data_IF_150727577341
#
_entry.id   IF_150727577341
#
_cell.length_a   1.000
_cell.length_b   1.000
_cell.length_c   1.000
_cell.angle_alpha   90.00
_cell.angle_beta   90.00
_cell.angle_gamma   90.00
#
_symmetry.space_group_name_H-M   'P 1'
#
loop_
_entity.id
_entity.type
_entity.pdbx_description
1 polymer ?
#
# COMPACT_ATOMS: atom_id res chain seq x y z
N UNK A 1 88.38 -41.48 -29.54
CA UNK A 1 87.92 -39.98 -29.30
C UNK A 1 87.02 -39.57 -28.03
N UNK A 2 87.82 -39.67 -27.07
CA UNK A 2 87.19 -39.32 -25.37
C UNK A 2 86.91 -38.04 -25.25
N UNK A 3 85.85 -37.35 -26.27
CA UNK A 3 85.69 -36.36 -25.88
C UNK A 3 85.06 -36.13 -24.50
N UNK A 4 85.59 -35.28 -23.64
CA UNK A 4 85.80 -34.72 -22.67
C UNK A 4 84.60 -33.92 -22.78
N UNK A 5 83.14 -34.34 -22.32
CA UNK A 5 82.27 -33.27 -21.78
C UNK A 5 81.75 -32.45 -20.87
N UNK A 6 81.40 -31.39 -20.58
CA UNK A 6 81.26 -31.03 -19.01
C UNK A 6 79.85 -30.08 -19.53
N UNK A 7 79.55 -30.16 -18.25
CA UNK A 7 78.74 -28.55 -17.98
C UNK A 7 79.06 -27.28 -17.58
N UNK A 8 78.76 -26.32 -18.60
CA UNK A 8 79.30 -24.90 -18.45
C UNK A 8 78.23 -24.55 -17.60
N UNK A 9 78.32 -23.32 -17.02
CA UNK A 9 77.40 -22.45 -16.47
C UNK A 9 77.05 -20.99 -17.06
N UNK A 10 75.60 -21.05 -17.85
CA UNK A 10 75.59 -19.72 -18.68
C UNK A 10 75.03 -18.47 -17.73
N UNK A 11 75.56 -17.54 -17.83
CA UNK A 11 75.03 -16.32 -17.07
C UNK A 11 74.55 -15.54 -17.57
N UNK A 12 72.90 -15.81 -17.59
CA UNK A 12 71.91 -14.68 -17.73
C UNK A 12 71.76 -13.62 -17.14
N UNK A 13 72.35 -12.44 -16.80
CA UNK A 13 72.10 -11.81 -16.64
C UNK A 13 70.62 -11.45 -17.08
N UNK A 14 69.84 -10.21 -16.18
CA UNK A 14 68.55 -10.29 -16.72
C UNK A 14 68.53 -9.25 -17.73
N UNK A 15 68.57 -9.39 -18.84
CA UNK A 15 68.56 -9.19 -20.20
C UNK A 15 67.01 -8.92 -19.96
N UNK A 16 66.72 -7.90 -19.99
CA UNK A 16 67.03 -6.55 -20.63
C UNK A 16 67.49 -6.88 -21.86
N UNK A 17 66.25 -7.57 -22.71
CA UNK A 17 66.43 -7.18 -24.29
C UNK A 17 66.65 -5.80 -24.70
N UNK A 18 67.25 -5.58 -24.82
CA UNK A 18 68.06 -4.09 -25.46
C UNK A 18 68.76 -5.36 -26.66
N UNK A 19 67.37 -5.59 -27.68
CA UNK A 19 68.17 -5.32 -29.07
C UNK A 19 66.88 -6.46 -29.92
N UNK A 20 66.01 -6.24 -29.84
CA UNK A 20 65.44 -6.34 -31.44
C UNK A 20 64.15 -5.37 -31.26
N UNK A 21 64.01 -4.37 -32.49
CA UNK A 21 63.23 -3.59 -32.93
C UNK A 21 62.05 -4.00 -34.13
N UNK A 22 60.81 -4.13 -32.55
CA UNK A 22 59.45 -5.24 -33.22
C UNK A 22 58.76 -4.06 -32.04
N UNK A 23 57.71 -3.26 -32.71
CA UNK A 23 56.52 -2.79 -32.22
C UNK A 23 55.82 -3.37 -31.62
N UNK A 24 55.82 -3.41 -30.28
CA UNK A 24 54.42 -3.85 -29.82
C UNK A 24 54.72 -3.06 -28.24
N UNK A 25 53.69 -2.34 -27.89
CA UNK A 25 53.00 -2.35 -26.63
C UNK A 25 53.74 -2.61 -25.10
N UNK A 26 54.59 -1.47 -24.89
CA UNK A 26 55.05 -2.19 -23.10
C UNK A 26 54.15 -2.28 -22.65
N UNK A 27 54.72 -3.73 -22.33
CA UNK A 27 53.77 -4.42 -21.06
C UNK A 27 54.98 -4.63 -19.96
N UNK A 28 54.74 -3.67 -19.29
CA UNK A 28 56.16 -3.91 -18.21
C UNK A 28 56.12 -5.30 -17.15
N UNK A 29 57.20 -5.85 -17.60
CA UNK A 29 57.24 -6.97 -16.91
C UNK A 29 56.50 -6.87 -15.40
N UNK A 30 56.15 -7.99 -14.23
CA UNK A 30 55.23 -7.66 -13.08
C UNK A 30 56.68 -7.84 -12.02
N UNK A 31 56.92 -6.62 -11.39
CA UNK A 31 57.98 -5.86 -10.46
C UNK A 31 57.32 -6.52 -9.23
N UNK A 32 57.75 -6.96 -7.97
CA UNK A 32 57.74 -8.01 -6.84
C UNK A 32 57.39 -9.01 -6.82
N UNK A 33 59.19 -9.49 -7.43
CA UNK A 33 59.47 -11.08 -6.80
C UNK A 33 59.82 -12.19 -7.96
N UNK A 34 60.59 -11.94 -8.92
CA UNK A 34 61.09 -12.65 -10.11
C UNK A 34 62.30 -13.71 -9.43
N UNK A 35 62.18 -14.88 -9.60
CA UNK A 35 63.55 -15.66 -9.83
C UNK A 35 64.11 -16.16 -10.55
N UNK A 36 65.67 -15.79 -10.97
CA UNK A 36 66.28 -16.17 -12.54
C UNK A 36 66.96 -17.70 -12.16
N UNK A 37 66.98 -18.49 -12.74
CA UNK A 37 67.79 -19.90 -12.19
C UNK A 37 68.79 -20.20 -13.22
N UNK A 38 69.75 -20.39 -12.75
CA UNK A 38 71.09 -20.91 -13.28
C UNK A 38 71.14 -21.65 -14.93
N UNK A 39 70.97 -21.48 -15.44
CA UNK A 39 71.31 -22.57 -16.72
C UNK A 39 72.11 -23.27 -17.26
N UNK A 40 72.11 -23.95 -16.96
CA UNK A 40 73.30 -25.72 -17.34
C UNK A 40 73.40 -25.92 -18.53
N UNK A 41 74.07 -26.00 -19.49
CA UNK A 41 73.79 -26.59 -20.56
C UNK A 41 75.37 -27.64 -20.79
N UNK A 42 75.12 -29.09 -21.07
CA UNK A 42 76.08 -29.70 -21.82
C UNK A 42 77.20 -29.13 -23.22
N UNK A 43 78.51 -29.00 -22.50
CA UNK A 43 78.74 -28.66 -23.91
C UNK A 43 80.13 -29.23 -24.13
N UNK A 44 80.59 -29.73 -25.73
CA UNK A 44 81.62 -30.29 -25.75
C UNK A 44 82.65 -29.75 -25.54
N UNK A 45 83.77 -30.08 -25.09
CA UNK A 45 85.47 -29.32 -24.90
C UNK A 45 86.19 -29.13 -26.02
N UNK A 46 86.06 -29.54 -27.42
CA UNK A 46 86.32 -29.23 -28.51
C UNK A 46 86.33 -28.03 -29.14
N UNK A 47 84.64 -28.12 -29.10
CA UNK A 47 84.44 -26.62 -30.47
C UNK A 47 83.31 -26.05 -29.49
N UNK A 48 83.03 -26.42 -28.07
CA UNK A 48 82.19 -25.32 -27.20
C UNK A 48 80.66 -25.89 -27.78
N UNK A 49 80.26 -26.50 -28.54
CA UNK A 49 78.43 -26.96 -29.33
C UNK A 49 78.11 -27.15 -27.91
N UNK A 50 76.47 -27.23 -27.83
CA UNK A 50 75.53 -28.12 -27.15
C UNK A 50 75.50 -28.91 -27.24
N UNK A 51 75.23 -29.81 -26.27
CA UNK A 51 74.61 -31.41 -26.75
C UNK A 51 73.63 -31.44 -25.69
N UNK A 52 72.88 -32.92 -25.73
CA UNK A 52 71.95 -33.25 -25.00
C UNK A 52 72.72 -33.92 -23.58
N UNK A 53 72.02 -33.38 -22.37
CA UNK A 53 72.30 -33.53 -20.43
C UNK A 53 73.03 -34.88 -20.61
N UNK A 54 72.30 -36.54 -21.72
CA UNK A 54 72.78 -37.89 -20.95
C UNK A 54 74.01 -37.80 -21.86
N UNK A 55 74.82 -36.87 -22.24
CA UNK A 55 76.20 -37.04 -22.67
C UNK A 55 76.93 -36.92 -21.59
N UNK A 56 76.63 -35.87 -20.89
CA UNK A 56 77.67 -35.58 -19.68
C UNK A 56 77.29 -36.17 -18.48
N UNK A 57 78.22 -36.59 -17.56
CA UNK A 57 78.13 -36.64 -16.62
C UNK A 57 77.03 -36.37 -15.74
N UNK A 58 76.16 -37.07 -14.63
CA UNK A 58 74.94 -36.26 -14.05
C UNK A 58 75.84 -36.13 -12.47
N UNK A 59 77.27 -36.70 -12.29
CA UNK A 59 78.15 -36.42 -10.85
C UNK A 59 78.61 -34.78 -10.90
N UNK A 60 78.32 -34.70 -12.40
CA UNK A 60 79.74 -33.21 -12.59
C UNK A 60 78.49 -32.14 -12.89
N UNK A 61 77.43 -32.56 -12.77
CA UNK A 61 75.79 -31.78 -12.83
C UNK A 61 76.37 -29.98 -11.61
N UNK A 62 76.40 -28.79 -12.16
CA UNK A 62 76.64 -27.85 -11.49
C UNK A 62 74.96 -28.12 -10.57
N UNK A 63 75.14 -27.63 -9.12
CA UNK A 63 74.06 -27.25 -8.18
C UNK A 63 73.08 -26.30 -8.81
N UNK A 64 72.13 -26.09 -8.94
CA UNK A 64 71.36 -25.02 -9.13
C UNK A 64 71.10 -23.77 -8.82
N UNK A 65 71.80 -22.89 -9.28
CA UNK A 65 72.27 -21.64 -8.43
C UNK A 65 70.95 -20.70 -8.84
N UNK A 66 69.82 -20.24 -7.82
CA UNK A 66 68.36 -19.33 -7.68
C UNK A 66 69.02 -18.22 -7.58
N UNK A 67 68.46 -17.24 -8.00
CA UNK A 67 68.92 -15.46 -7.50
C UNK A 67 67.30 -14.78 -7.42
N UNK A 68 67.23 -13.88 -6.56
CA UNK A 68 66.05 -13.21 -6.90
C UNK A 68 65.95 -12.08 -7.88
N UNK A 69 65.28 -11.34 -8.67
CA UNK A 69 65.47 -10.58 -9.59
C UNK A 69 63.94 -9.39 -9.73
N UNK A 70 63.51 -8.54 -9.69
CA UNK A 70 62.73 -7.67 -10.20
C UNK A 70 61.87 -7.56 -8.34
N UNK A 71 63.24 -7.03 -8.06
CA UNK A 71 62.72 -6.60 -6.06
C UNK A 71 62.09 -5.36 -5.87
N UNK A 72 61.81 -4.72 -6.56
CA UNK A 72 61.28 -3.40 -6.23
C UNK A 72 59.97 -3.61 -6.04
N UNK A 73 58.71 -2.74 -5.49
CA UNK A 73 57.55 -2.85 -5.38
C UNK A 73 56.56 -2.48 -6.39
N UNK A 74 55.80 -2.99 -6.70
CA UNK A 74 54.87 -2.39 -7.92
C UNK A 74 54.73 -0.99 -7.74
N UNK A 75 54.07 0.11 -8.64
CA UNK A 75 52.93 1.20 -8.51
C UNK A 75 52.48 1.44 -7.53
N UNK A 76 51.79 1.92 -6.93
CA UNK A 76 50.53 1.64 -6.34
C UNK A 76 49.22 1.84 -7.33
N UNK A 77 48.42 0.94 -7.04
CA UNK A 77 47.20 1.06 -8.16
C UNK A 77 45.82 1.18 -7.10
N UNK A 78 45.11 1.45 -7.51
CA UNK A 78 43.29 1.57 -7.14
C UNK A 78 42.88 0.58 -7.23
N UNK A 79 42.54 -0.12 -5.81
CA UNK A 79 41.51 -1.19 -5.69
C UNK A 79 39.86 -1.12 -5.19
N UNK A 80 39.34 -1.34 -6.55
CA UNK A 80 37.54 -1.58 -5.74
C UNK A 80 37.08 -2.26 -5.44
N UNK A 81 36.73 -2.89 -4.29
CA UNK A 81 35.64 -3.94 -3.90
C UNK A 81 34.28 -4.05 -4.69
N UNK A 82 33.50 -5.07 -4.15
CA UNK A 82 32.07 -5.22 -4.89
C UNK A 82 31.20 -4.05 -4.57
N UNK A 83 30.28 -3.71 -5.03
CA UNK A 83 29.35 -2.67 -4.66
C UNK A 83 28.33 -3.75 -3.41
N UNK A 84 27.93 -2.93 -2.77
CA UNK A 84 27.04 -3.18 -1.57
C UNK A 84 25.96 -3.18 -2.06
N UNK A 85 24.79 -3.78 -1.08
CA UNK A 85 23.46 -3.81 -1.55
C UNK A 85 22.71 -2.47 -1.55
N UNK A 86 22.20 -2.27 -2.77
CA UNK A 86 21.56 -0.87 -2.71
C UNK A 86 20.85 -0.49 -1.76
N UNK A 87 20.75 0.79 -0.80
CA UNK A 87 19.70 1.25 0.25
C UNK A 87 18.68 1.44 -0.62
N UNK A 88 17.87 1.34 -1.33
CA UNK A 88 16.65 1.25 -2.04
C UNK A 88 16.27 0.35 -3.07
N UNK A 89 15.34 0.00 -2.62
CA UNK A 89 14.91 -1.30 -4.33
C UNK A 89 14.36 -1.11 -5.25
N UNK A 90 13.69 0.40 -5.12
CA UNK A 90 12.87 1.20 -5.88
C UNK A 90 12.82 2.90 -5.92
N UNK A 91 13.08 3.67 -6.91
CA UNK A 91 12.97 5.10 -6.65
C UNK A 91 14.29 6.16 -6.22
N UNK A 92 15.25 5.56 -6.74
CA UNK A 92 16.56 5.32 -6.83
C UNK A 92 17.24 5.54 -5.10
N UNK A 93 18.44 4.67 -5.05
CA UNK A 93 18.91 4.75 -3.67
C UNK A 93 20.46 4.42 -4.44
N UNK A 94 21.33 4.22 -3.15
CA UNK A 94 22.80 4.44 -3.25
C UNK A 94 23.26 2.92 -2.74
N UNK A 95 24.62 2.51 -3.70
CA UNK A 95 25.01 1.51 -3.14
C UNK A 95 26.40 1.87 -3.11
N UNK A 96 27.19 1.66 -1.98
CA UNK A 96 28.80 1.85 -1.83
C UNK A 96 29.96 0.85 -1.88
N UNK A 97 31.01 1.10 -2.69
CA UNK A 97 32.01 0.46 -2.37
C UNK A 97 33.25 0.21 -1.81
N UNK A 98 34.20 -0.78 -1.43
CA UNK A 98 35.32 -0.23 -0.53
C UNK A 98 36.34 0.16 -1.87
N UNK A 99 37.28 1.45 -1.95
CA UNK A 99 38.11 1.90 -2.70
C UNK A 99 39.18 2.29 -1.94
N UNK A 100 40.57 1.64 -1.75
CA UNK A 100 41.71 1.45 -1.45
C UNK A 100 42.83 1.58 -2.56
N UNK A 101 43.84 2.47 -1.66
CA UNK A 101 44.80 2.30 -2.75
C UNK A 101 46.18 1.52 -2.34
N UNK A 102 46.19 0.28 -3.27
CA UNK A 102 47.43 -1.44 -2.74
C UNK A 102 48.50 -0.75 -3.54
N UNK A 103 49.63 -1.29 -3.08
CA UNK A 103 50.79 -2.00 -3.54
C UNK A 103 51.38 -3.26 -3.10
N UNK A 104 51.27 -3.88 -4.67
CA UNK A 104 52.00 -4.96 -4.21
C UNK A 104 53.29 -5.00 -4.01
N UNK A 105 53.90 -5.26 -2.88
CA UNK A 105 55.35 -5.67 -2.53
C UNK A 105 55.76 -7.22 -2.57
N UNK A 106 55.33 -7.91 -2.87
CA UNK A 106 55.91 -9.23 -2.95
C UNK A 106 54.71 -10.12 -3.51
N UNK A 107 54.66 -11.31 -4.09
CA UNK A 107 53.98 -11.94 -4.60
C UNK A 107 52.90 -12.65 -4.02
N UNK A 108 53.27 -12.62 -2.32
CA UNK A 108 51.88 -12.71 -1.60
C UNK A 108 51.55 -11.86 -0.71
N UNK A 109 52.21 -10.51 -1.11
CA UNK A 109 52.10 -9.48 0.19
C UNK A 109 51.91 -8.24 -0.63
N UNK A 110 50.36 -7.75 -0.09
CA UNK A 110 50.11 -6.51 -0.62
C UNK A 110 49.78 -5.36 0.79
N UNK A 111 49.78 -4.31 0.54
CA UNK A 111 50.21 -3.50 1.38
C UNK A 111 48.90 -2.08 0.93
N UNK A 112 47.83 -2.04 2.44
CA UNK A 112 47.48 -0.52 1.81
C UNK A 112 47.69 0.71 2.41
N UNK A 113 48.08 1.65 1.35
CA UNK A 113 48.64 2.67 1.53
C UNK A 113 47.34 3.83 1.79
N UNK A 114 48.22 5.10 1.97
CA UNK A 114 47.22 6.65 1.85
C UNK A 114 46.67 6.77 0.40
N UNK A 115 45.80 7.38 -0.05
CA UNK A 115 44.82 7.77 -0.99
C UNK A 115 45.89 8.68 -1.74
N UNK A 116 46.56 9.71 -1.59
CA UNK A 116 47.60 10.78 -1.89
C UNK A 116 48.93 9.19 -2.59
N UNK A 117 49.26 8.49 -2.42
CA UNK A 117 50.27 7.64 -3.14
C UNK A 117 49.59 7.16 -4.36
N UNK A 118 48.41 6.80 -5.02
CA UNK A 118 47.50 6.19 -5.83
C UNK A 118 47.61 7.23 -6.70
N UNK A 119 47.50 7.20 -8.57
CA UNK A 119 47.40 7.55 -9.69
C UNK A 119 46.78 6.92 -10.34
N UNK A 120 45.20 7.38 -11.11
CA UNK A 120 44.95 8.80 -11.47
C UNK A 120 44.11 8.77 -10.30
N UNK A 121 42.84 10.06 -10.53
CA UNK A 121 41.72 10.50 -8.78
C UNK A 121 41.02 9.53 -8.56
N UNK A 122 40.81 9.59 -7.47
CA UNK A 122 40.10 8.04 -6.47
C UNK A 122 38.86 7.96 -7.21
N UNK A 123 38.65 6.39 -7.51
CA UNK A 123 37.33 6.26 -7.94
C UNK A 123 36.16 6.67 -7.27
N UNK A 124 34.91 6.66 -7.31
CA UNK A 124 33.40 6.87 -6.73
C UNK A 124 33.25 5.43 -5.79
N UNK A 125 33.37 5.89 -4.11
CA UNK A 125 32.53 4.87 -3.66
C UNK A 125 31.22 4.42 -3.57
N UNK A 126 30.55 5.32 -4.18
CA UNK A 126 28.96 5.07 -4.43
C UNK A 126 29.02 5.88 -5.58
N UNK A 127 27.18 5.10 -5.59
CA UNK A 127 27.32 5.32 -7.14
C UNK A 127 25.51 4.56 -7.13
N UNK A 128 24.64 6.16 -7.98
CA UNK A 128 22.95 5.52 -7.84
C UNK A 128 23.11 4.24 -8.42
N UNK A 129 21.92 3.80 -8.11
CA UNK A 129 21.25 2.15 -8.10
C UNK A 129 19.84 2.42 -8.55
N UNK A 130 19.02 1.13 -8.74
CA UNK A 130 17.69 1.30 -8.74
C UNK A 130 16.54 2.36 -9.07
N UNK A 131 16.70 3.25 -9.83
CA UNK A 131 16.56 4.31 -10.29
C UNK A 131 15.33 3.70 -11.24
N UNK A 132 14.40 2.90 -10.96
CA UNK A 132 13.20 2.60 -11.11
C UNK A 132 11.98 2.89 -10.52
N UNK A 133 10.74 3.54 -11.01
CA UNK A 133 10.12 3.95 -9.93
C UNK A 133 9.47 2.25 -8.80
N UNK A 134 9.30 2.79 -7.81
CA UNK A 134 8.46 1.82 -6.42
C UNK A 134 7.15 1.34 -7.73
N UNK A 135 6.42 0.46 -7.69
CA UNK A 135 5.33 -0.59 -7.80
C UNK A 135 4.25 0.32 -6.73
N UNK A 136 3.23 0.43 -7.55
CA UNK A 136 2.15 1.19 -6.53
C UNK A 136 1.02 -0.02 -5.90
N UNK A 137 0.73 1.28 -4.50
CA UNK A 137 0.78 -0.08 -3.28
C UNK A 137 -0.81 -0.51 -2.43
N UNK A 138 -1.27 -0.87 -2.17
CA UNK A 138 -2.58 -1.06 -1.50
C UNK A 138 -2.69 -0.15 -0.23
N UNK A 139 -3.36 1.07 0.23
CA UNK A 139 -3.50 1.55 1.43
C UNK A 139 -4.81 1.16 1.95
N UNK A 140 -4.96 0.35 3.24
CA UNK A 140 -6.44 0.41 3.92
C UNK A 140 -6.53 1.65 4.93
N UNK A 141 -7.39 1.86 4.60
CA UNK A 141 -7.46 3.39 5.52
C UNK A 141 -8.08 2.45 7.20
N UNK A 142 -9.27 3.13 8.06
CA UNK A 142 -9.08 2.60 9.08
C UNK A 142 -10.59 2.49 8.62
N UNK A 143 -10.88 1.65 9.69
CA UNK A 143 -12.83 0.84 9.87
C UNK A 143 -13.75 1.76 10.27
N UNK A 144 -14.52 2.19 9.69
CA UNK A 144 -15.90 3.30 10.31
C UNK A 144 -16.40 1.92 11.07
N UNK A 145 -17.05 2.87 11.78
CA UNK A 145 -17.72 2.28 12.75
C UNK A 145 -19.21 1.04 12.46
N UNK A 146 -19.25 0.09 13.03
CA UNK A 146 -20.48 -1.14 12.49
C UNK A 146 -21.65 0.05 12.47
N UNK A 147 -22.56 -0.61 11.48
CA UNK A 147 -23.77 -0.04 11.16
C UNK A 147 -24.47 -1.21 10.65
N UNK A 148 -25.78 -0.93 11.36
CA UNK A 148 -26.48 -0.33 12.56
C UNK A 148 -25.39 -0.57 13.66
N UNK A 149 -25.43 0.65 14.78
CA UNK A 149 -24.81 0.52 16.13
C UNK A 149 -25.15 -0.59 17.27
N UNK A 150 -25.80 -1.37 16.67
CA UNK A 150 -26.56 -2.34 17.41
C UNK A 150 -26.49 -3.90 16.65
N UNK A 151 -26.45 -4.73 16.67
CA UNK A 151 -27.24 -6.04 16.25
C UNK A 151 -25.94 -6.29 14.88
N UNK A 152 -26.41 -7.35 14.34
CA UNK A 152 -25.75 -7.78 12.91
C UNK A 152 -25.43 -6.21 12.02
N UNK A 153 -24.21 -6.46 11.44
CA UNK A 153 -24.07 -4.75 10.40
C UNK A 153 -22.99 -5.15 9.94
N UNK A 154 -22.28 -4.12 9.24
CA UNK A 154 -21.16 -3.92 8.57
C UNK A 154 -20.06 -2.80 8.88
N UNK A 155 -18.44 -2.87 9.18
CA UNK A 155 -17.91 -1.95 8.69
C UNK A 155 -17.26 -1.76 7.59
N UNK A 156 -17.07 -0.83 6.83
CA UNK A 156 -16.42 0.03 5.55
C UNK A 156 -15.52 0.90 5.99
N UNK A 157 -14.26 0.29 5.15
CA UNK A 157 -13.05 1.04 4.86
C UNK A 157 -12.74 1.66 4.05
N UNK A 158 -11.79 2.61 3.44
CA UNK A 158 -11.48 3.09 1.97
C UNK A 158 -10.09 2.52 1.55
N UNK A 159 -10.24 1.97 0.63
CA UNK A 159 -8.85 1.21 -0.01
C UNK A 159 -8.31 2.01 -1.19
N UNK A 160 -7.07 2.93 -0.76
CA UNK A 160 -6.95 3.33 -2.19
C UNK A 160 -5.40 2.73 -2.50
N UNK A 161 -5.66 2.78 -3.88
CA UNK A 161 -4.44 2.63 -4.60
C UNK A 161 -2.99 3.59 -4.50
N UNK A 162 -2.39 3.46 -3.92
CA UNK A 162 -1.01 4.79 -4.01
C UNK A 162 -0.09 4.60 -4.92
N UNK A 163 0.66 5.60 -5.41
CA UNK A 163 1.40 5.88 -5.81
C UNK A 163 2.97 5.14 -5.35
N UNK A 164 4.05 4.79 -5.50
CA UNK A 164 5.18 4.27 -4.70
C UNK A 164 5.85 5.50 -4.88
N UNK A 165 5.95 6.22 -5.86
CA UNK A 165 6.91 7.19 -6.12
C UNK A 165 6.60 8.49 -5.60
N UNK A 166 5.22 9.01 -5.75
CA UNK A 166 4.70 10.56 -5.41
C UNK A 166 4.13 10.30 -3.89
N UNK A 167 3.36 9.40 -3.72
CA UNK A 167 2.47 8.50 -2.31
C UNK A 167 0.86 9.50 -3.04
N UNK A 168 0.68 9.62 -4.07
CA UNK A 168 -0.62 10.03 -5.11
C UNK A 168 -1.72 9.03 -4.89
N UNK A 169 -2.54 9.59 -5.04
CA UNK A 169 -3.84 8.74 -5.04
C UNK A 169 -3.78 8.02 -6.53
N UNK A 170 -4.02 7.06 -7.21
CA UNK A 170 -3.95 6.29 -7.99
C UNK A 170 -5.32 5.60 -8.25
N UNK A 171 -5.75 5.24 -9.86
CA UNK A 171 -7.21 4.43 -10.25
C UNK A 171 -6.92 3.09 -10.05
N UNK A 172 -7.58 2.46 -9.29
CA UNK A 172 -7.50 1.24 -8.69
C UNK A 172 -6.93 0.13 -9.54
N UNK A 173 -7.17 0.43 -10.97
CA UNK A 173 -6.49 -0.91 -11.78
C UNK A 173 -4.83 -0.79 -12.10
N UNK A 174 -4.41 0.53 -11.35
CA UNK A 174 -2.63 0.31 -11.20
C UNK A 174 -2.17 -0.54 -10.10
N UNK A 175 -2.71 -0.88 -9.29
CA UNK A 175 -2.91 -1.23 -8.17
C UNK A 175 -2.89 -3.59 -8.71
N UNK A 176 -1.80 -4.40 -7.91
CA UNK A 176 -2.18 -5.93 -8.29
C UNK A 176 -3.54 -5.94 -7.46
N UNK A 177 -4.24 -6.92 -8.78
CA UNK A 177 -5.78 -7.01 -8.39
C UNK A 177 -5.31 -8.08 -6.92
N UNK A 178 -4.27 -8.94 -6.71
CA UNK A 178 -3.73 -9.52 -5.89
C UNK A 178 -3.47 -8.94 -4.76
N UNK A 179 -3.87 -9.51 -3.15
CA UNK A 179 -3.70 -8.62 -2.57
C UNK A 179 -4.23 -7.18 -2.07
N UNK A 180 -5.41 -7.02 -2.95
CA UNK A 180 -6.23 -6.23 -2.59
C UNK A 180 -7.15 -6.10 -1.24
N UNK A 181 -7.31 -5.19 -0.13
CA UNK A 181 -7.46 -5.49 1.19
C UNK A 181 -9.24 -5.39 0.85
N UNK A 182 -10.38 -5.98 1.47
CA UNK A 182 -11.16 -6.30 1.80
C UNK A 182 -12.08 -4.77 2.24
N UNK A 183 -12.71 -4.07 2.14
CA UNK A 183 -13.36 -2.84 1.94
C UNK A 183 -14.28 -2.82 2.83
N UNK A 184 -14.77 -4.32 3.00
CA UNK A 184 -16.12 -4.28 3.82
C UNK A 184 -16.47 -5.37 4.73
N UNK A 185 -15.95 -5.63 5.79
CA UNK A 185 -16.76 -6.54 6.81
C UNK A 185 -17.55 -6.82 7.88
N UNK A 186 -18.46 -8.00 8.30
CA UNK A 186 -18.59 -8.36 9.00
C UNK A 186 -18.62 -7.82 10.94
N UNK A 187 -19.99 -7.24 11.30
CA UNK A 187 -19.68 -7.15 12.52
C UNK A 187 -21.41 -7.56 13.40
N UNK A 188 -20.86 -7.87 14.58
CA UNK A 188 -22.50 -8.14 15.27
C UNK A 188 -21.99 -7.82 16.65
N UNK A 189 -22.79 -6.91 17.13
CA UNK A 189 -22.68 -6.08 17.88
C UNK A 189 -23.75 -6.11 19.02
N UNK A 190 -24.34 -5.59 20.44
CA UNK A 190 -25.40 -5.88 21.33
C UNK A 190 -26.25 -5.59 20.54
N UNK A 191 -27.62 -6.57 21.00
CA UNK A 191 -28.59 -6.59 20.12
C UNK A 191 -29.12 -5.10 20.29
N UNK A 192 -30.15 -4.59 19.42
CA UNK A 192 -30.61 -3.69 19.55
C UNK A 192 -31.94 -3.76 20.41
N UNK A 193 -32.27 -2.30 21.18
CA UNK A 193 -33.41 -1.84 21.54
C UNK A 193 -34.28 -2.42 21.07
N UNK A 194 -35.87 -3.58 21.63
CA UNK A 194 -36.99 -3.56 20.79
C UNK A 194 -37.84 -2.00 20.34
N UNK A 195 -38.41 -2.47 19.34
CA UNK A 195 -39.62 -1.40 18.98
C UNK A 195 -40.06 -1.08 20.20
N UNK A 196 -40.40 0.58 20.26
CA UNK A 196 -41.52 1.12 21.18
C UNK A 196 -42.74 1.78 21.26
N UNK A 197 -43.71 2.27 21.09
CA UNK A 197 -45.17 2.46 20.90
C UNK A 197 -44.20 3.99 21.41
N UNK A 198 -44.51 5.40 20.48
CA UNK A 198 -44.44 6.92 20.50
C UNK A 198 -45.68 7.04 20.77
N UNK A 199 -45.81 8.37 21.30
CA UNK A 199 -47.26 9.07 21.47
C UNK A 199 -46.83 10.66 21.02
N UNK A 200 -47.88 10.86 20.04
CA UNK A 200 -47.70 12.36 19.77
C UNK A 200 -48.30 13.22 20.73
N UNK A 201 -48.95 14.74 21.04
CA UNK A 201 -49.37 15.33 21.60
C UNK A 201 -50.73 15.03 21.06
N UNK A 202 -51.62 15.50 21.94
CA UNK A 202 -53.42 15.40 21.76
C UNK A 202 -53.55 16.97 20.72
N UNK A 203 -54.30 15.89 19.98
CA UNK A 203 -54.92 17.38 19.11
C UNK A 203 -55.67 18.28 19.59
N UNK A 204 -56.13 19.24 19.16
CA UNK A 204 -57.51 20.29 19.83
C UNK A 204 -59.23 19.27 19.94
N UNK A 205 -59.79 19.12 21.16
CA UNK A 205 -61.09 18.95 21.30
C UNK A 205 -61.97 19.11 20.09
N UNK A 206 -62.35 18.09 19.61
CA UNK A 206 -63.17 18.50 18.04
C UNK A 206 -64.61 18.86 18.47
N UNK A 207 -64.77 19.70 19.69
CA UNK A 207 -66.09 20.59 20.34
C UNK A 207 -65.63 21.65 20.62
N UNK A 208 -65.95 22.63 20.39
CA UNK A 208 -65.45 24.11 21.15
C UNK A 208 -65.81 24.38 22.29
N UNK A 209 -67.29 23.66 22.40
CA UNK A 209 -68.04 23.48 23.77
C UNK A 209 -68.46 22.26 24.41
N UNK A 210 -68.12 22.26 25.37
CA UNK A 210 -68.92 20.66 26.03
C UNK A 210 -68.01 19.49 26.03
N UNK A 211 -68.43 18.02 25.36
CA UNK A 211 -67.67 17.23 25.16
C UNK A 211 -67.85 16.69 23.72
N UNK A 212 -66.29 16.54 23.72
CA UNK A 212 -65.93 16.28 22.12
C UNK A 212 -64.75 14.96 22.09
N UNK A 213 -64.37 14.85 21.16
CA UNK A 213 -62.79 13.60 21.03
C UNK A 213 -61.83 14.21 21.00
N UNK A 214 -61.04 13.78 21.37
CA UNK A 214 -59.01 14.16 20.68
C UNK A 214 -58.58 13.34 20.02
N UNK A 215 -57.57 13.13 19.31
CA UNK A 215 -56.84 12.41 18.92
C UNK A 215 -55.49 12.52 18.70
N UNK A 216 -54.57 11.74 18.97
CA UNK A 216 -53.01 11.38 18.89
C UNK A 216 -52.44 10.50 17.85
N UNK A 217 -51.11 11.04 17.23
CA UNK A 217 -50.47 10.14 16.73
C UNK A 217 -50.28 9.07 17.58
N UNK A 218 -50.35 7.75 17.14
CA UNK A 218 -49.39 6.77 17.77
C UNK A 218 -48.68 5.46 16.98
N UNK A 219 -47.67 5.62 17.06
CA UNK A 219 -46.38 5.09 15.87
C UNK A 219 -45.70 3.85 16.71
N UNK A 220 -45.60 3.21 16.08
CA UNK A 220 -44.43 1.80 16.39
C UNK A 220 -43.06 2.40 15.70
N UNK A 221 -42.16 2.35 16.60
CA UNK A 221 -40.77 2.77 15.79
C UNK A 221 -40.02 2.27 16.43
N UNK A 222 -38.86 2.20 15.53
CA UNK A 222 -37.25 1.38 16.38
C UNK A 222 -36.69 2.16 16.67
N UNK A 223 -35.79 1.79 17.29
CA UNK A 223 -34.71 2.24 18.32
C UNK A 223 -33.95 3.37 17.43
N UNK A 224 -34.35 3.60 16.05
CA UNK A 224 -33.42 4.85 14.95
C UNK A 224 -35.08 5.19 14.63
N UNK A 225 -35.99 5.31 15.00
CA UNK A 225 -36.99 6.19 14.96
C UNK A 225 -37.88 5.67 13.53
N UNK A 226 -37.60 4.83 12.68
CA UNK A 226 -38.00 3.89 11.84
C UNK A 226 -39.61 3.05 12.01
N UNK A 227 -40.86 3.42 11.27
CA UNK A 227 -41.84 2.57 11.47
C UNK A 227 -41.46 1.40 11.34
N UNK A 228 -42.33 0.09 12.56
CA UNK A 228 -41.95 -0.54 12.39
C UNK A 228 -43.28 -1.34 13.23
N UNK A 229 -43.10 -2.73 12.90
CA UNK A 229 -44.65 -3.66 13.53
C UNK A 229 -44.71 -4.49 14.40
N UNK A 230 -43.01 -4.39 15.14
CA UNK A 230 -42.52 -5.42 16.14
C UNK A 230 -43.51 -5.04 17.40
N UNK A 231 -44.11 -3.95 17.59
CA UNK A 231 -44.25 -3.52 19.22
C UNK A 231 -45.58 -4.50 19.12
N UNK A 232 -45.72 -4.65 20.38
CA UNK A 232 -46.56 -5.55 21.22
C UNK A 232 -48.05 -4.90 21.22
N UNK A 233 -49.17 -5.52 20.36
CA UNK A 233 -50.33 -4.86 20.11
C UNK A 233 -50.92 -4.35 21.77
N UNK A 234 -51.02 -5.37 22.73
CA UNK A 234 -51.36 -5.46 24.05
C UNK A 234 -50.74 -3.86 24.88
N UNK A 235 -49.82 -3.33 24.11
CA UNK A 235 -49.08 -2.33 25.01
C UNK A 235 -50.07 -1.04 23.98
N UNK A 236 -50.53 -1.07 22.81
CA UNK A 236 -50.79 0.22 22.10
C UNK A 236 -51.47 0.93 22.89
N UNK A 237 -50.88 2.20 23.50
CA UNK A 237 -51.70 3.11 23.76
C UNK A 237 -52.78 4.09 22.89
N UNK A 238 -53.85 4.33 23.56
CA UNK A 238 -55.23 4.76 22.67
C UNK A 238 -55.13 6.13 22.09
N UNK A 239 -55.99 6.06 20.67
CA UNK A 239 -54.76 6.92 19.77
C UNK A 239 -56.10 8.06 19.87
N UNK A 240 -57.50 8.12 20.59
CA UNK A 240 -58.40 8.36 20.82
C UNK A 240 -59.39 8.70 22.09
N UNK A 241 -59.14 9.70 22.68
CA UNK A 241 -59.95 10.18 24.14
C UNK A 241 -61.21 11.01 24.30
N UNK A 242 -61.81 10.95 25.36
CA UNK A 242 -62.89 11.92 25.33
C UNK A 242 -62.40 13.04 25.90
N UNK A 243 -62.27 14.27 25.57
CA UNK A 243 -62.51 16.27 26.08
C UNK A 243 -63.34 16.81 26.63
N UNK A 244 -63.15 17.51 27.17
CA UNK A 244 -64.14 18.57 27.77
C UNK A 244 -63.47 20.05 27.43
N UNK A 245 -64.37 20.69 26.74
CA UNK A 245 -64.17 22.17 26.64
C UNK A 245 -64.88 23.16 27.49
N UNK A 246 -64.22 23.98 27.86
CA UNK A 246 -64.86 24.91 28.94
C UNK A 246 -65.69 25.92 27.58
N UNK A 247 -66.68 25.88 27.98
CA UNK A 247 -68.22 26.51 27.45
C UNK A 247 -67.97 27.83 28.07
N UNK A 248 -67.54 28.70 27.90
CA UNK A 248 -67.68 30.41 28.24
C UNK A 248 -69.15 31.51 27.57
N UNK A 249 -69.51 31.21 28.93
CA UNK A 249 -71.25 31.75 29.37
C UNK A 249 -71.05 33.04 28.91
N UNK A 250 -70.30 33.32 28.75
CA UNK A 250 -69.82 35.42 28.30
C UNK A 250 -69.72 35.55 27.05
N UNK A 251 -70.68 35.06 26.24
CA UNK A 251 -70.32 35.74 24.45
C UNK A 251 -71.95 35.30 23.97
N UNK A 252 -72.42 36.44 23.42
CA UNK A 252 -73.63 36.24 23.19
C UNK A 252 -74.24 35.38 21.97
N UNK A 253 -75.48 34.45 22.40
CA UNK A 253 -75.87 33.79 21.37
C UNK A 253 -76.37 34.51 20.35
N UNK A 254 -75.44 34.70 19.15
CA UNK A 254 -75.83 34.54 17.67
C UNK A 254 -77.57 34.09 17.74
N UNK A 255 -78.37 35.08 17.89
CA UNK A 255 -79.70 35.15 17.87
C UNK A 255 -79.56 35.26 15.67
N UNK A 256 -79.06 34.29 15.52
CA UNK A 256 -79.43 33.91 13.82
C UNK A 256 -80.33 32.67 13.54
N UNK A 257 -81.28 33.45 12.85
CA UNK A 257 -82.64 33.41 12.43
C UNK A 257 -83.58 32.05 12.27
N UNK A 258 -84.40 31.53 12.57
CA UNK A 258 -84.90 30.32 12.58
C UNK A 258 -85.43 30.49 11.01
N UNK A 259 -84.92 30.87 9.87
CA UNK A 259 -85.03 30.42 8.15
C UNK A 259 -83.95 30.49 7.56
N UNK A 260 -83.76 29.18 7.19
CA UNK A 260 -83.86 28.53 6.39
C UNK A 260 -83.32 27.15 6.22
N UNK A 261 -83.96 26.55 5.88
CA UNK A 261 -83.54 25.25 5.95
C UNK A 261 -82.75 24.83 4.14
N UNK A 262 -81.34 24.49 4.74
CA UNK A 262 -80.30 24.42 3.25
C UNK A 262 -79.42 23.13 3.46
N UNK A 263 -79.77 22.04 1.73
CA UNK A 263 -79.23 21.27 2.02
C UNK A 263 -77.53 21.63 2.07
N UNK A 264 -76.79 20.70 2.92
CA UNK A 264 -75.30 20.89 3.32
C UNK A 264 -74.51 19.79 2.34
N UNK A 265 -74.72 19.90 1.19
CA UNK A 265 -74.21 19.22 -0.31
C UNK A 265 -72.72 19.71 -0.83
N UNK A 266 -71.66 19.16 0.12
CA UNK A 266 -70.18 20.00 -0.55
C UNK A 266 -70.15 19.07 -1.59
N UNK A 267 -70.78 17.46 -1.98
CA UNK A 267 -70.73 17.05 -3.18
C UNK A 267 -71.50 15.84 -2.73
N UNK A 268 -72.69 15.39 -3.97
CA UNK A 268 -73.57 14.84 -4.11
C UNK A 268 -74.25 13.80 -3.17
N UNK A 269 -74.41 14.17 -1.91
CA UNK A 269 -74.62 13.64 -0.44
C UNK A 269 -76.34 13.60 -0.99
N UNK A 270 -77.50 14.77 -0.53
CA UNK A 270 -78.71 14.70 -0.90
C UNK A 270 -79.59 14.06 -1.53
N UNK A 271 -79.29 14.06 -2.66
CA UNK A 271 -80.08 13.25 -3.92
C UNK A 271 -80.00 11.87 -3.92
N UNK A 272 -78.75 11.58 -3.11
CA UNK A 272 -78.29 9.60 -2.58
C UNK A 272 -79.64 9.32 -1.50
N UNK A 273 -79.61 10.79 -0.97
CA UNK A 273 -80.21 10.07 0.44
C UNK A 273 -81.70 10.27 0.56
N UNK A 274 -82.23 10.76 -0.83
CA UNK A 274 -83.73 10.80 -1.19
C UNK A 274 -83.56 9.15 -2.12
N UNK A 275 -82.96 8.99 -3.15
CA UNK A 275 -82.62 7.83 -4.07
C UNK A 275 -82.85 6.30 -2.84
N UNK A 276 -82.07 6.65 -2.12
CA UNK A 276 -82.02 5.24 -1.43
C UNK A 276 -82.94 5.48 0.10
N UNK A 277 -84.15 6.43 0.51
CA UNK A 277 -85.06 6.98 1.36
C UNK A 277 -84.78 6.68 2.40
N UNK A 278 -83.81 7.57 2.75
CA UNK A 278 -82.72 7.77 4.33
C UNK A 278 -83.55 8.89 5.03
N UNK A 279 -84.79 9.84 4.49
CA UNK A 279 -85.16 10.96 4.57
C UNK A 279 -86.24 10.17 5.85
N UNK A 280 -86.16 9.16 6.40
CA UNK A 280 -86.68 9.02 7.52
C UNK A 280 -86.21 8.64 8.77
N UNK A 281 -84.78 8.62 8.32
CA UNK A 281 -83.49 8.85 9.63
C UNK A 281 -83.14 10.57 9.89
N UNK A 282 -83.71 11.15 11.36
CA UNK A 282 -83.31 11.98 11.87
C UNK A 282 -82.37 13.03 11.14
N UNK A 283 -81.16 12.33 11.30
CA UNK A 283 -79.24 12.96 11.06
C UNK A 283 -80.00 13.39 9.50
N UNK A 284 -79.85 12.74 8.76
CA UNK A 284 -80.27 12.46 7.21
C UNK A 284 -81.51 13.80 6.53
N UNK A 285 -82.67 13.98 7.55
CA UNK A 285 -83.44 14.82 7.67
C UNK A 285 -83.39 16.10 7.69
N UNK A 286 -82.28 16.43 8.80
CA UNK A 286 -81.29 17.27 8.98
C UNK A 286 -80.11 18.04 8.45
N UNK A 287 -79.73 17.16 7.86
CA UNK A 287 -78.63 17.45 6.64
C UNK A 287 -79.29 17.82 5.37
N UNK A 288 -80.09 17.29 4.46
CA UNK A 288 -81.06 17.38 3.73
C UNK A 288 -82.17 17.57 3.68
N UNK A 289 -82.33 18.82 4.42
CA UNK A 289 -83.61 19.28 5.04
C UNK A 289 -84.99 20.23 3.38
N UNK A 290 -84.21 20.42 2.78
CA UNK A 290 -84.67 20.50 1.22
C UNK A 290 -85.11 19.90 0.57
N UNK A 291 -83.97 18.52 0.05
CA UNK A 291 -84.32 17.10 -0.42
C UNK A 291 -84.87 16.27 0.09
N UNK A 292 -85.36 16.11 1.75
CA UNK A 292 -86.60 15.66 2.13
C UNK A 292 -87.68 15.83 2.27
N UNK A 293 -87.70 17.57 2.15
CA UNK A 293 -89.32 18.13 2.07
C UNK A 293 -90.21 17.61 1.39
N UNK A 294 -91.08 16.24 2.03
CA UNK A 294 -92.24 15.57 1.26
C UNK A 294 -91.87 14.42 0.97
N UNK A 295 -91.22 13.69 1.48
CA UNK A 295 -90.65 12.13 1.52
C UNK A 295 -90.54 11.50 2.76
#
# INVERSE_FOLDING_TARGET
>A
LNEHLRYDCVRYDALLDNLFNLSYSLRAQPLASGVQIQQVVCKKQADQSAVYNHFCDKKSKPKEKRRSCNTEPCSPTWWTGEWSECSRSCNGGLQTREVLCKRRISTTEEKILDDSACTPPRPSFTEPCNNHSCPPEWLALDWSECTPSCGPGYRHRVVLCKSGESGDTLPESKCPKHGRPTSRVRCNLQRCPPSQWVMGPWGECSAKCGLGQEMRSVQCLTHTGQPSNECLDHQRPVAMQQCKSKCDTSLPVSTDNPEECKDVNTVAYCPLVLRFKFCSRPYFRQMCCKTCQGH
#
